data_IF_549678875034
#
_entry.id   IF_549678875034
#
_cell.length_a   1.000
_cell.length_b   1.000
_cell.length_c   1.000
_cell.angle_alpha   90.00
_cell.angle_beta   90.00
_cell.angle_gamma   90.00
#
_symmetry.space_group_name_H-M   'P 1'
#
loop_
_entity.id
_entity.type
_entity.pdbx_description
1 polymer ?
#
# COMPACT_ATOMS: atom_id res chain seq x y z
N UNK A 1 -53.49 -0.19 9.29
CA UNK A 1 -51.99 0.84 9.67
C UNK A 1 -51.22 0.36 8.64
N UNK A 2 -51.16 0.85 8.11
CA UNK A 2 -49.91 0.19 6.55
C UNK A 2 -48.21 0.71 7.60
N UNK A 3 -47.81 -0.39 7.63
CA UNK A 3 -46.25 -0.36 7.83
C UNK A 3 -45.97 -0.09 6.71
N UNK A 4 -45.41 0.82 5.98
CA UNK A 4 -44.52 1.15 4.78
C UNK A 4 -43.04 0.16 5.47
N UNK A 5 -42.35 -1.18 4.68
CA UNK A 5 -41.81 -1.63 5.05
C UNK A 5 -40.94 -0.66 3.84
N UNK A 6 -39.34 0.00 4.51
CA UNK A 6 -38.44 0.97 4.17
C UNK A 6 -37.64 -0.47 3.52
N UNK A 7 -37.80 -0.41 2.09
CA UNK A 7 -36.76 -1.10 1.56
C UNK A 7 -35.55 -0.73 1.90
N UNK A 8 -34.82 -1.73 1.92
CA UNK A 8 -33.66 -1.78 2.38
C UNK A 8 -32.47 -0.98 1.55
N UNK A 9 -32.16 0.42 1.30
CA UNK A 9 -31.41 1.00 0.56
C UNK A 9 -29.91 0.00 0.01
N UNK A 10 -29.62 -0.27 -0.78
CA UNK A 10 -28.43 -0.97 -1.34
C UNK A 10 -27.74 0.05 -1.17
N UNK A 11 -27.04 0.56 -0.40
CA UNK A 11 -25.73 1.20 -0.13
C UNK A 11 -24.41 0.75 -0.82
N UNK A 12 -23.86 0.95 -1.49
CA UNK A 12 -22.76 0.38 -2.53
C UNK A 12 -21.67 -0.17 -1.44
N UNK A 13 -21.58 -1.20 -1.23
CA UNK A 13 -20.12 -1.55 -0.40
C UNK A 13 -19.28 -0.92 -0.57
N UNK A 14 -18.65 -0.17 0.41
CA UNK A 14 -17.38 -0.38 0.67
C UNK A 14 -16.34 -0.74 -0.23
N UNK A 15 -15.35 -0.09 -0.78
CA UNK A 15 -14.16 -0.77 -1.67
C UNK A 15 -13.17 -1.31 -0.31
N UNK A 16 -13.05 -0.91 0.52
CA UNK A 16 -12.45 -1.71 1.58
C UNK A 16 -13.26 -3.09 1.72
N UNK A 17 -14.23 -3.13 2.14
CA UNK A 17 -15.47 -4.21 2.27
C UNK A 17 -15.40 -5.20 1.77
N UNK A 18 -15.28 -5.20 -0.03
CA UNK A 18 -14.99 -5.87 -0.49
C UNK A 18 -13.47 -6.39 -0.78
N UNK A 19 -12.33 -6.08 -0.55
CA UNK A 19 -11.28 -6.07 -0.37
C UNK A 19 -10.75 -6.87 1.08
N UNK A 20 -11.42 -6.73 1.53
CA UNK A 20 -11.91 -7.70 3.34
C UNK A 20 -12.57 -8.98 2.91
N UNK A 21 -13.40 -9.03 2.16
CA UNK A 21 -13.57 -10.31 1.46
C UNK A 21 -12.98 -10.83 1.05
N UNK A 22 -12.33 -10.11 -0.27
CA UNK A 22 -10.73 -11.17 -0.89
C UNK A 22 -9.56 -11.45 -0.25
N UNK A 23 -9.34 -10.67 1.19
CA UNK A 23 -8.75 -10.95 1.98
C UNK A 23 -8.90 -12.44 2.66
N UNK A 24 -10.13 -12.56 3.37
CA UNK A 24 -10.51 -13.46 3.86
C UNK A 24 -10.71 -14.54 2.87
N UNK A 25 -11.04 -14.82 1.89
CA UNK A 25 -10.82 -15.74 0.90
C UNK A 25 -9.59 -16.04 0.57
N UNK A 26 -8.87 -15.24 0.64
CA UNK A 26 -7.23 -16.26 0.15
C UNK A 26 -6.28 -16.68 1.36
N UNK A 27 -6.53 -15.90 2.17
CA UNK A 27 -5.80 -15.85 3.57
C UNK A 27 -6.53 -16.58 4.83
N UNK A 28 -7.86 -16.76 4.67
CA UNK A 28 -8.78 -17.38 5.67
C UNK A 28 -9.61 -16.07 6.54
N UNK A 29 -10.65 -16.74 6.53
CA UNK A 29 -11.38 -15.61 7.56
C UNK A 29 -10.65 -15.33 8.64
N UNK A 30 -10.48 -16.54 9.87
CA UNK A 30 -10.13 -16.38 10.88
C UNK A 30 -8.87 -15.27 11.51
N UNK A 31 -7.96 -15.51 10.60
CA UNK A 31 -6.92 -14.72 10.57
C UNK A 31 -6.91 -13.19 10.01
N UNK A 32 -7.67 -12.97 9.04
CA UNK A 32 -8.32 -11.65 8.74
C UNK A 32 -9.00 -10.87 9.64
N UNK A 33 -9.87 -11.55 10.26
CA UNK A 33 -10.77 -11.09 11.55
C UNK A 33 -10.22 -10.74 12.57
N UNK A 34 -9.20 -11.40 12.95
CA UNK A 34 -8.36 -11.46 14.22
C UNK A 34 -7.50 -10.16 13.61
N UNK A 35 -6.64 -9.97 13.01
CA UNK A 35 -5.82 -9.11 12.21
C UNK A 35 -6.62 -7.56 12.47
N UNK A 36 -7.95 -7.71 11.82
CA UNK A 36 -8.63 -6.45 12.14
C UNK A 36 -9.29 -5.90 13.84
N UNK A 37 -9.74 -7.36 14.40
CA UNK A 37 -9.82 -7.25 15.65
C UNK A 37 -8.48 -6.87 16.94
N UNK A 38 -7.68 -6.95 16.21
CA UNK A 38 -6.30 -6.46 17.29
C UNK A 38 -5.95 -4.91 16.75
N UNK A 39 -6.28 -4.72 15.12
CA UNK A 39 -6.05 -3.28 14.84
C UNK A 39 -7.05 -2.58 15.33
N UNK A 40 -8.21 -2.32 15.56
CA UNK A 40 -9.09 -1.94 15.96
C UNK A 40 -9.08 -1.36 17.68
N UNK A 41 -8.18 -2.71 18.26
CA UNK A 41 -7.76 -2.56 19.44
C UNK A 41 -6.57 -1.79 20.10
N UNK A 42 -6.03 -1.13 19.00
CA UNK A 42 -4.89 -0.37 18.88
C UNK A 42 -3.33 -0.58 18.40
N UNK A 43 -3.29 -2.25 18.03
CA UNK A 43 -2.12 -2.70 17.55
C UNK A 43 -2.13 -2.64 15.99
N UNK A 44 -1.03 -1.82 15.62
CA UNK A 44 -0.48 -1.84 14.08
C UNK A 44 -0.53 -3.30 13.43
N UNK A 45 -1.66 -4.00 13.49
CA UNK A 45 -1.74 -5.12 12.67
C UNK A 45 -2.81 -5.02 11.19
N UNK A 46 -3.82 -4.22 11.46
CA UNK A 46 -4.81 -3.74 10.21
C UNK A 46 -4.89 -2.18 10.49
N UNK A 47 -4.51 -1.59 9.04
CA UNK A 47 -5.29 -0.27 8.70
C UNK A 47 -5.94 -0.19 7.26
N UNK A 48 -7.26 0.74 7.37
CA UNK A 48 -7.34 1.02 5.90
C UNK A 48 -8.41 2.58 6.43
N UNK A 49 -8.38 2.79 5.04
CA UNK A 49 -8.98 4.64 5.15
C UNK A 49 -9.32 4.55 3.68
N UNK A 50 -10.88 4.94 3.32
CA UNK A 50 -11.86 5.23 2.37
C UNK A 50 -12.75 6.39 2.60
N UNK A 51 -12.71 7.30 1.82
CA UNK A 51 -13.31 8.99 1.64
C UNK A 51 -13.20 8.97 3.61
N UNK A 52 -12.05 9.57 3.71
CA UNK A 52 -11.38 10.28 5.15
C UNK A 52 -11.82 9.40 6.28
N UNK A 53 -12.46 7.93 6.39
CA UNK A 53 -13.03 6.94 7.40
C UNK A 53 -11.43 6.28 7.51
N UNK A 54 -11.26 5.95 8.54
CA UNK A 54 -10.32 4.74 8.89
C UNK A 54 -10.90 3.93 10.04
N UNK A 55 -10.24 2.33 9.63
CA UNK A 55 -10.46 1.42 10.52
C UNK A 55 -9.45 1.08 10.91
N UNK A 56 -9.13 0.47 12.35
CA UNK A 56 -7.93 0.29 12.66
C UNK A 56 -7.06 0.95 13.23
N UNK A 57 -5.60 1.12 13.19
CA UNK A 57 -4.29 1.34 13.81
C UNK A 57 -3.14 1.79 12.81
N UNK A 58 -2.90 2.37 12.17
CA UNK A 58 -1.57 3.05 10.98
C UNK A 58 -0.98 2.28 11.70
N UNK A 59 0.06 1.43 10.77
CA UNK A 59 1.63 1.15 11.04
C UNK A 59 2.43 2.31 11.59
N UNK A 60 3.01 2.98 12.84
CA UNK A 60 3.99 4.11 12.73
C UNK A 60 5.11 4.14 11.31
N UNK A 61 5.21 5.44 10.90
CA UNK A 61 5.61 5.50 9.66
C UNK A 61 7.22 5.12 10.64
N UNK A 62 8.27 4.13 10.60
CA UNK A 62 9.49 3.61 11.17
C UNK A 62 10.50 4.32 10.25
N UNK A 63 11.31 5.03 10.68
CA UNK A 63 12.64 5.27 10.31
C UNK A 63 13.26 4.71 9.20
N UNK A 64 12.64 3.39 9.14
CA UNK A 64 13.31 2.73 8.22
C UNK A 64 12.83 2.26 7.20
N UNK A 65 11.44 3.23 6.78
CA UNK A 65 10.41 2.65 5.59
C UNK A 65 11.36 3.43 4.33
N UNK A 66 11.04 2.37 3.53
CA UNK A 66 11.38 3.36 2.32
C UNK A 66 10.66 4.28 1.77
N UNK A 67 10.93 5.59 1.78
CA UNK A 67 10.38 6.58 0.95
C UNK A 67 10.28 6.16 -0.05
N UNK A 68 9.37 6.00 -0.91
CA UNK A 68 9.18 5.83 -2.34
C UNK A 68 8.89 7.56 -2.82
N UNK A 69 9.86 8.62 -2.15
CA UNK A 69 10.14 9.91 -2.59
C UNK A 69 11.20 10.20 -3.82
N UNK A 70 11.93 11.28 -3.50
CA UNK A 70 12.84 11.81 -4.29
C UNK A 70 14.24 11.03 -3.74
N UNK A 71 14.43 10.72 -2.27
CA UNK A 71 15.50 10.36 -1.45
C UNK A 71 15.89 8.88 -2.23
N UNK A 72 15.29 8.25 -2.87
CA UNK A 72 15.06 6.82 -3.17
C UNK A 72 16.22 7.05 -4.26
N UNK A 73 16.11 7.88 -4.88
CA UNK A 73 17.41 8.81 -6.06
C UNK A 73 18.60 8.49 -5.50
N UNK A 74 19.10 8.97 -4.62
CA UNK A 74 20.39 9.62 -3.71
C UNK A 74 20.57 8.16 -3.09
N UNK A 75 20.61 7.39 -2.52
CA UNK A 75 20.75 6.40 -1.90
C UNK A 75 22.08 5.23 -2.76
N UNK A 76 22.84 5.66 -3.65
CA UNK A 76 23.66 5.62 -4.89
C UNK A 76 23.56 3.79 -5.00
N UNK A 77 22.83 2.94 -5.10
CA UNK A 77 22.75 1.23 -5.11
C UNK A 77 23.70 0.86 -5.70
N UNK A 78 25.14 1.32 -6.54
CA UNK A 78 25.43 0.77 -7.36
C UNK A 78 26.86 1.86 -7.66
N UNK A 79 27.91 1.47 -7.54
CA UNK A 79 28.92 2.26 -7.97
C UNK A 79 29.36 3.23 -8.92
N UNK A 80 29.45 4.73 -8.48
CA UNK A 80 29.36 5.44 -9.28
C UNK A 80 27.86 5.45 -10.31
N UNK A 81 26.75 5.28 -9.86
CA UNK A 81 25.21 5.43 -9.81
C UNK A 81 24.65 6.38 -9.12
N UNK A 82 24.05 7.50 -9.70
CA UNK A 82 22.83 8.58 -9.19
C UNK A 82 21.89 8.40 -8.64
N UNK A 83 21.66 7.31 -9.15
CA UNK A 83 20.25 6.49 -8.02
C UNK A 83 19.33 6.54 -9.76
N UNK A 84 19.43 7.73 -10.82
CA UNK A 84 18.84 7.86 -11.76
C UNK A 84 17.73 6.74 -12.66
N UNK A 85 18.63 5.54 -12.33
CA UNK A 85 17.64 4.07 -12.63
C UNK A 85 16.65 3.55 -12.02
N UNK A 86 16.42 4.01 -10.55
CA UNK A 86 15.80 3.44 -10.10
C UNK A 86 14.11 4.03 -10.65
N UNK A 87 13.16 3.07 -10.93
CA UNK A 87 11.81 3.41 -11.67
C UNK A 87 12.03 3.18 -13.22
N UNK A 88 12.82 3.00 -13.40
CA UNK A 88 13.27 3.15 -15.29
C UNK A 88 13.29 1.61 -15.22
N UNK A 89 12.56 1.00 -16.39
CA UNK A 89 13.04 -0.38 -17.01
C UNK A 89 14.26 -0.80 -17.53
N UNK A 90 15.36 0.08 -16.59
CA UNK A 90 17.01 -0.24 -17.27
C UNK A 90 17.88 -0.86 -16.18
N UNK A 91 18.80 -1.48 -16.44
CA UNK A 91 19.72 -2.00 -15.66
C UNK A 91 20.92 -0.91 -15.31
N UNK A 92 21.24 -0.77 -14.22
CA UNK A 92 22.60 0.11 -14.13
C UNK A 92 23.86 -0.27 -14.71
N UNK A 93 24.09 -1.18 -15.60
CA UNK A 93 25.20 -1.68 -16.31
C UNK A 93 24.80 -0.74 -17.40
N UNK A 94 23.28 -1.25 -18.39
CA UNK A 94 22.90 -0.72 -19.48
C UNK A 94 23.56 1.24 -19.56
N UNK A 95 22.73 1.65 -18.55
CA UNK A 95 23.00 3.20 -18.27
C UNK A 95 24.29 3.71 -18.60
N UNK A 96 24.88 2.94 -17.81
CA UNK A 96 26.20 3.78 -17.41
C UNK A 96 27.02 3.22 -18.66
N UNK A 97 26.88 2.44 -19.48
CA UNK A 97 27.47 2.48 -20.80
C UNK A 97 27.13 2.81 -21.96
N UNK A 98 25.50 3.40 -21.60
CA UNK A 98 25.16 4.69 -22.26
C UNK A 98 25.68 5.94 -22.24
N UNK A 99 25.81 6.31 -20.80
CA UNK A 99 26.15 7.82 -20.49
C UNK A 99 28.13 7.71 -21.08
N UNK A 100 28.67 6.92 -20.51
CA UNK A 100 29.99 6.32 -21.12
C UNK A 100 30.09 6.49 -22.77
N UNK A 101 28.82 6.00 -23.31
CA UNK A 101 28.89 6.79 -25.08
C UNK A 101 29.05 7.95 -25.47
N UNK A 102 27.75 8.29 -24.67
CA UNK A 102 27.29 9.98 -25.14
C UNK A 102 28.51 10.99 -24.44
N UNK A 103 29.63 10.84 -23.81
CA UNK A 103 30.71 11.27 -23.56
C UNK A 103 31.78 11.23 -24.42
N UNK A 104 31.81 9.90 -25.32
CA UNK A 104 32.61 10.10 -26.48
C UNK A 104 32.50 10.84 -27.78
#
# INVERSE_FOLDING_TARGET
MDMRVRKPVSHPMPEIAAFVADMKSAFGEHEIDEAIRRGRAGEPTFFACENGRSVGTASPVETDVWLVDGAVRDRHYCDGCDGSCVGREVSCSDRLNRIAKEKR
#
